data_IF_050115413815
#
_entry.id   IF_050115413815
#
_cell.length_a   1.000
_cell.length_b   1.000
_cell.length_c   1.000
_cell.angle_alpha   90.00
_cell.angle_beta   90.00
_cell.angle_gamma   90.00
#
_symmetry.space_group_name_H-M   'P 1'
#
loop_
_entity.id
_entity.type
_entity.pdbx_description
1 polymer ?
#
# COMPACT_ATOMS: atom_id res chain seq x y z
N UNK A 1 10.17 24.82 6.03
CA UNK A 1 8.73 24.45 6.31
C UNK A 1 8.91 22.67 6.92
N UNK A 2 7.98 22.25 7.88
CA UNK A 2 8.03 20.74 8.93
C UNK A 2 7.96 19.75 7.48
N UNK A 3 9.27 18.95 7.61
CA UNK A 3 9.22 18.02 7.00
C UNK A 3 7.42 16.90 6.67
N UNK A 4 7.45 16.71 5.55
CA UNK A 4 6.04 15.66 5.16
C UNK A 4 6.30 14.58 5.80
N UNK A 5 5.01 13.91 6.35
CA UNK A 5 5.42 12.41 6.65
C UNK A 5 4.75 11.57 6.18
N UNK A 6 5.29 10.53 5.10
CA UNK A 6 4.68 9.43 4.22
C UNK A 6 4.86 8.53 5.20
N UNK A 7 3.71 7.57 5.38
CA UNK A 7 3.78 6.57 6.20
C UNK A 7 3.47 5.24 4.95
N UNK A 8 4.47 4.27 4.70
CA UNK A 8 4.18 3.49 3.50
C UNK A 8 3.68 1.93 4.48
N UNK A 9 2.32 1.66 5.11
CA UNK A 9 1.91 0.71 5.91
C UNK A 9 1.34 -0.40 4.78
N UNK A 10 2.12 -1.78 5.21
CA UNK A 10 2.00 -2.74 4.28
C UNK A 10 1.76 -3.69 5.10
N UNK A 11 1.08 -4.93 4.74
CA UNK A 11 1.07 -6.42 5.06
C UNK A 11 1.56 -7.43 3.74
N UNK A 12 2.76 -8.37 3.73
CA UNK A 12 2.80 -9.56 3.25
C UNK A 12 3.56 -10.72 3.57
N UNK A 13 2.99 -11.47 3.18
CA UNK A 13 2.91 -13.26 3.31
C UNK A 13 3.94 -13.52 2.29
N UNK A 14 4.22 -13.00 1.16
CA UNK A 14 5.00 -13.59 0.17
C UNK A 14 6.34 -12.49 -0.08
N UNK A 15 6.71 -11.69 0.34
CA UNK A 15 7.29 -10.57 -0.09
C UNK A 15 7.07 -9.90 -1.27
N UNK A 16 6.18 -9.95 -2.13
CA UNK A 16 6.10 -9.45 -3.45
C UNK A 16 5.26 -7.74 -2.92
N UNK A 17 4.15 -7.90 -1.86
CA UNK A 17 4.03 -6.31 -1.68
C UNK A 17 5.03 -5.38 -0.61
N UNK A 18 5.85 -6.64 -0.36
CA UNK A 18 7.38 -5.36 0.38
C UNK A 18 7.70 -4.86 -0.29
N UNK A 19 8.52 -5.79 -1.66
CA UNK A 19 9.14 -5.00 -2.88
C UNK A 19 8.24 -4.29 -3.36
N UNK A 20 7.14 -3.77 -3.80
CA UNK A 20 6.53 -2.93 -3.77
C UNK A 20 6.11 -1.76 -3.10
N UNK A 21 6.30 -2.01 -1.59
CA UNK A 21 5.96 -0.59 -0.97
C UNK A 21 7.77 -0.36 -0.48
N UNK A 22 9.11 -0.96 -0.93
CA UNK A 22 9.95 -0.59 -0.83
C UNK A 22 10.01 0.75 -1.89
N UNK A 23 9.76 0.13 -3.85
CA UNK A 23 9.77 1.05 -3.88
C UNK A 23 8.92 2.99 -4.28
N UNK A 24 7.41 2.17 -3.63
CA UNK A 24 6.57 3.61 -3.10
C UNK A 24 7.53 4.52 -2.12
N UNK A 25 8.01 3.62 -1.24
CA UNK A 25 9.26 4.62 -0.44
C UNK A 25 9.79 5.22 -1.06
N UNK A 26 10.77 4.63 -2.02
CA UNK A 26 11.68 5.28 -2.87
C UNK A 26 11.25 6.44 -3.65
N UNK A 27 10.30 6.42 -4.01
CA UNK A 27 9.21 7.29 -4.55
C UNK A 27 8.83 8.64 -4.19
N UNK A 28 8.58 8.18 -2.28
CA UNK A 28 8.02 9.46 -2.16
C UNK A 28 9.15 10.04 -1.61
N UNK A 29 10.17 9.57 -0.98
CA UNK A 29 11.63 10.25 -0.23
C UNK A 29 12.45 10.65 -1.57
N UNK A 30 12.00 10.84 -3.03
CA UNK A 30 12.50 11.32 -3.89
C UNK A 30 11.50 13.37 -4.09
N UNK A 31 11.00 13.20 -3.38
CA UNK A 31 9.77 14.42 -2.92
C UNK A 31 11.16 15.44 -2.28
N UNK A 32 11.24 16.57 -2.53
CA UNK A 32 11.89 17.11 -1.49
C UNK A 32 11.45 17.85 -0.56
N UNK A 33 11.61 17.57 1.14
CA UNK A 33 10.94 17.75 2.65
C UNK A 33 9.75 16.61 3.13
N UNK A 34 9.79 15.50 1.72
CA UNK A 34 9.10 14.37 2.28
C UNK A 34 9.86 13.54 3.64
N UNK A 35 9.43 13.18 3.95
CA UNK A 35 10.14 11.78 4.95
C UNK A 35 9.25 10.23 5.14
N UNK A 36 9.59 9.64 3.77
CA UNK A 36 8.69 8.27 3.78
C UNK A 36 8.95 7.20 4.81
N UNK A 37 8.37 6.92 5.69
CA UNK A 37 8.17 5.35 6.38
C UNK A 37 7.91 4.28 6.21
N UNK A 38 8.45 2.60 5.88
CA UNK A 38 7.98 1.91 6.00
C UNK A 38 7.39 1.22 7.43
N UNK A 39 6.50 0.50 7.17
CA UNK A 39 5.43 -0.20 8.53
C UNK A 39 5.10 -1.16 8.05
N UNK A 40 5.20 -2.35 8.79
CA UNK A 40 4.46 -3.60 8.48
C UNK A 40 3.10 -3.45 9.37
N UNK A 41 2.09 -4.27 9.11
CA UNK A 41 0.82 -4.52 9.57
C UNK A 41 1.35 -6.05 10.64
N UNK A 42 1.03 -6.18 11.64
CA UNK A 42 1.05 -7.50 12.46
C UNK A 42 0.68 -8.68 12.11
N UNK A 43 1.23 -9.52 12.07
CA UNK A 43 0.71 -11.05 11.72
C UNK A 43 -0.46 -11.34 12.47
N UNK A 44 -1.06 -12.31 12.68
CA UNK A 44 -2.45 -12.58 12.69
C UNK A 44 -2.41 -14.42 12.67
N UNK A 45 -2.17 -14.75 11.67
CA UNK A 45 -1.39 -16.00 11.60
C UNK A 45 -0.87 -17.14 12.44
N UNK A 46 -0.90 -18.02 12.80
CA UNK A 46 -0.24 -18.96 14.04
C UNK A 46 1.17 -19.15 13.48
N UNK A 47 2.14 -19.22 13.75
CA UNK A 47 3.42 -19.94 13.32
C UNK A 47 3.17 -21.45 12.23
N UNK A 48 1.75 -21.96 13.25
CA UNK A 48 1.82 -23.48 12.42
C UNK A 48 0.83 -23.47 11.55
N UNK A 49 0.58 -22.65 11.28
CA UNK A 49 -0.33 -22.15 9.72
C UNK A 49 0.49 -21.52 8.88
N UNK A 50 1.52 -20.50 9.26
CA UNK A 50 2.54 -19.97 8.52
C UNK A 50 3.36 -20.91 7.84
N UNK A 51 4.27 -21.95 9.34
CA UNK A 51 4.72 -23.33 8.65
C UNK A 51 4.00 -23.94 7.45
N UNK A 52 2.78 -24.42 7.38
CA UNK A 52 1.85 -25.41 6.62
C UNK A 52 1.78 -24.10 5.46
N UNK A 53 1.76 -23.05 5.36
CA UNK A 53 1.65 -22.06 3.98
C UNK A 53 2.72 -21.82 3.38
N UNK A 54 3.92 -22.43 4.15
CA UNK A 54 5.20 -22.39 3.33
C UNK A 54 5.60 -21.00 3.13
N UNK A 55 4.96 -19.94 4.02
CA UNK A 55 5.67 -18.65 4.54
C UNK A 55 6.84 -18.35 4.23
N UNK A 56 7.60 -17.76 4.21
CA UNK A 56 8.92 -17.42 3.80
C UNK A 56 9.30 -16.29 5.33
N UNK A 57 10.42 -16.43 6.01
CA UNK A 57 10.73 -15.85 7.22
C UNK A 57 10.78 -13.96 6.76
N UNK A 58 9.62 -13.10 7.52
CA UNK A 58 9.60 -12.00 7.71
C UNK A 58 11.23 -11.50 7.47
N UNK A 59 11.69 -10.21 7.16
CA UNK A 59 12.81 -9.37 7.22
C UNK A 59 12.23 -8.42 8.61
N UNK A 60 13.67 -8.49 9.36
CA UNK A 60 13.33 -7.31 10.93
C UNK A 60 13.91 -6.00 10.62
N UNK A 61 14.15 -5.52 9.31
CA UNK A 61 14.56 -3.98 9.33
C UNK A 61 13.24 -3.02 9.26
N UNK A 62 11.95 -3.79 9.05
CA UNK A 62 10.95 -2.93 9.20
C UNK A 62 10.41 -2.83 10.30
N UNK A 63 9.77 -1.91 11.13
CA UNK A 63 9.14 -2.31 12.36
C UNK A 63 7.36 -2.36 12.57
N UNK A 64 7.17 -3.24 13.08
CA UNK A 64 6.01 -3.12 12.82
C UNK A 64 4.75 -1.96 13.60
N UNK A 65 4.01 -1.64 12.72
CA UNK A 65 2.96 -0.18 13.29
C UNK A 65 2.11 -1.04 14.19
N UNK A 66 1.22 -0.07 15.24
CA UNK A 66 0.57 0.19 16.37
C UNK A 66 -0.78 1.07 15.63
N UNK A 67 -1.80 1.04 15.82
CA UNK A 67 -2.96 1.85 14.95
C UNK A 67 -2.79 3.34 14.99
N UNK A 68 -2.45 3.67 16.27
CA UNK A 68 -3.00 4.80 16.98
C UNK A 68 -1.52 5.81 16.40
N UNK A 69 0.11 5.30 15.95
CA UNK A 69 0.94 5.89 15.41
C UNK A 69 0.37 6.08 13.79
N UNK A 70 -0.77 5.77 13.28
CA UNK A 70 -1.33 6.80 12.38
C UNK A 70 -1.83 8.06 12.18
N UNK A 71 -2.13 8.32 13.50
CA UNK A 71 -2.45 10.10 13.52
C UNK A 71 -0.48 10.55 13.00
N UNK A 72 0.02 10.53 12.96
CA UNK A 72 1.71 10.67 13.19
C UNK A 72 2.30 11.17 11.68
N UNK A 73 1.32 10.73 11.12
CA UNK A 73 1.84 11.20 9.14
C UNK A 73 0.89 11.52 8.83
N UNK A 74 1.12 12.59 8.02
CA UNK A 74 0.50 13.40 6.53
C UNK A 74 -0.31 12.75 5.60
N UNK A 75 0.18 11.82 5.06
CA UNK A 75 -0.35 11.08 4.07
C UNK A 75 0.04 9.59 4.30
N UNK A 76 -0.03 8.76 3.19
CA UNK A 76 -0.31 7.16 3.56
C UNK A 76 -0.26 6.75 1.94
N UNK A 77 0.25 5.41 2.10
CA UNK A 77 0.64 4.38 1.02
C UNK A 77 -0.11 3.04 1.41
N UNK A 78 -1.05 2.36 1.54
CA UNK A 78 -1.75 1.29 1.90
C UNK A 78 -1.48 -0.27 0.87
N UNK A 79 -0.64 -1.21 1.35
CA UNK A 79 -0.03 -2.34 0.59
C UNK A 79 -0.51 -3.53 1.41
N UNK A 80 -1.22 -4.24 -0.10
CA UNK A 80 -1.60 -5.50 0.68
C UNK A 80 -1.92 -6.64 -0.33
N UNK A 81 -1.67 -7.99 0.13
CA UNK A 81 -1.96 -9.25 -0.66
C UNK A 81 -3.46 -9.29 -1.26
N UNK A 82 -4.37 -9.18 -2.27
CA UNK A 82 -5.53 -9.67 -2.56
C UNK A 82 -5.80 -11.05 -1.74
N UNK A 83 -6.97 -11.38 -1.31
CA UNK A 83 -7.84 -12.42 -0.92
C UNK A 83 -8.83 -11.98 -1.07
N UNK A 84 -9.36 -12.95 -2.34
CA UNK A 84 -10.47 -13.06 -3.25
C UNK A 84 -10.96 -11.85 -3.73
N UNK A 85 -10.14 -11.04 -4.04
CA UNK A 85 -10.77 -9.46 -4.27
C UNK A 85 -11.07 -8.35 -3.12
N UNK A 86 -10.39 -8.59 -1.77
CA UNK A 86 -10.54 -7.49 -0.40
C UNK A 86 -9.17 -7.90 -0.16
N UNK A 87 -8.73 -6.90 0.90
CA UNK A 87 -7.60 -7.00 1.73
C UNK A 87 -7.50 -8.43 2.53
N UNK A 88 -6.35 -8.42 2.78
CA UNK A 88 -5.73 -9.84 3.92
C UNK A 88 -6.28 -9.23 5.43
N UNK A 89 -6.39 -10.11 5.94
CA UNK A 89 -7.48 -10.61 7.50
C UNK A 89 -6.70 -9.82 8.07
N UNK A 90 -5.35 -9.48 8.21
CA UNK A 90 -4.20 -8.83 9.04
C UNK A 90 -4.72 -7.46 9.00
N UNK A 91 -5.00 -6.69 7.59
CA UNK A 91 -5.29 -5.45 7.25
C UNK A 91 -5.97 -5.54 7.61
N UNK A 92 -7.52 -5.70 7.57
CA UNK A 92 -8.44 -5.62 7.97
C UNK A 92 -8.75 -5.36 9.65
N UNK A 93 -8.08 -6.59 10.05
CA UNK A 93 -8.07 -6.29 11.52
C UNK A 93 -7.29 -5.29 11.97
N UNK A 94 -6.38 -4.70 11.38
CA UNK A 94 -5.44 -3.39 11.91
C UNK A 94 -6.44 -2.40 11.78
N UNK A 95 -6.96 -2.35 10.79
CA UNK A 95 -8.21 -1.05 10.59
C UNK A 95 -9.22 -1.41 11.11
N UNK A 96 -9.72 -2.85 11.61
CA UNK A 96 -10.76 -2.64 12.76
C UNK A 96 -9.98 -2.12 14.47
N UNK A 97 -8.73 -2.50 14.42
CA UNK A 97 -8.56 -1.40 15.72
C UNK A 97 -8.34 -0.14 16.04
N UNK A 98 -8.65 0.83 15.08
CA UNK A 98 -8.59 2.19 14.35
C UNK A 98 -9.82 2.46 14.79
N UNK A 99 -10.79 2.33 15.61
CA UNK A 99 -11.70 2.65 16.00
C UNK A 99 -11.63 4.26 16.58
N UNK A 100 -10.59 4.28 17.59
CA UNK A 100 -10.52 5.46 18.41
C UNK A 100 -10.21 6.80 17.44
N UNK A 101 -9.12 6.30 16.32
CA UNK A 101 -9.07 7.42 15.40
C UNK A 101 -10.16 7.68 14.44
N UNK A 102 -10.98 7.12 14.09
CA UNK A 102 -11.97 6.97 13.29
C UNK A 102 -13.05 8.30 14.59
N UNK A 103 -12.98 7.67 15.71
CA UNK A 103 -14.48 8.68 16.44
C UNK A 103 -13.87 9.97 16.75
N UNK A 104 -12.61 10.25 16.78
CA UNK A 104 -11.79 11.11 16.76
C UNK A 104 -11.36 12.41 15.50
N UNK A 105 -11.83 11.75 14.40
CA UNK A 105 -11.71 11.84 12.98
C UNK A 105 -10.04 12.17 12.79
N UNK A 106 -9.21 11.44 13.52
CA UNK A 106 -7.22 11.96 13.48
C UNK A 106 -7.19 11.94 12.33
N UNK A 107 -8.27 10.81 11.24
CA UNK A 107 -6.93 10.60 9.81
C UNK A 107 -7.79 11.36 8.76
N UNK A 108 -8.93 12.43 9.15
CA UNK A 108 -10.06 12.99 8.10
C UNK A 108 -8.79 13.91 7.39
N UNK A 109 -8.97 14.11 6.38
CA UNK A 109 -8.67 15.52 4.96
C UNK A 109 -6.87 14.65 4.58
N UNK A 110 -6.65 13.90 5.33
CA UNK A 110 -5.03 13.42 4.97
C UNK A 110 -4.93 12.15 3.76
N UNK A 111 -4.21 12.78 3.03
CA UNK A 111 -4.44 11.92 1.44
C UNK A 111 -4.01 10.44 2.03
N UNK A 112 -4.66 9.49 1.07
CA UNK A 112 -4.19 7.83 0.82
C UNK A 112 -3.63 7.34 -0.11
N UNK A 113 -2.94 6.54 -0.89
CA UNK A 113 -2.93 5.54 -1.93
C UNK A 113 -2.56 4.66 -1.39
N UNK A 114 -3.17 3.61 -2.60
CA UNK A 114 -3.82 1.99 -2.26
C UNK A 114 -2.32 1.06 -3.44
N UNK A 115 -2.15 0.13 -3.22
CA UNK A 115 -1.40 -0.82 -3.71
C UNK A 115 -1.26 -2.03 -3.29
N UNK A 116 -0.79 -2.91 -4.06
CA UNK A 116 -1.09 -4.57 -4.02
C UNK A 116 -0.77 -5.92 -4.56
N UNK A 117 -0.80 -6.95 -4.28
CA UNK A 117 -0.41 -7.71 -5.06
C UNK A 117 -1.67 -8.80 -5.74
N UNK A 118 -1.61 -9.59 -6.45
CA UNK A 118 -2.79 -10.46 -6.70
C UNK A 118 -2.09 -11.39 -7.45
N UNK A 119 -2.71 -12.79 -7.61
CA UNK A 119 -2.08 -14.03 -8.09
C UNK A 119 -2.10 -13.98 -9.93
N UNK A 120 -3.44 -13.76 -9.97
CA UNK A 120 -3.39 -14.33 -11.53
C UNK A 120 -4.52 -12.90 -11.97
N UNK A 121 -5.01 -13.10 -13.69
CA UNK A 121 -5.59 -11.81 -14.14
C UNK A 121 -6.95 -12.06 -13.35
N UNK A 122 -7.95 -11.49 -13.52
CA UNK A 122 -8.85 -11.08 -13.06
C UNK A 122 -9.03 -11.89 -11.24
N UNK A 123 -7.77 -11.93 -10.42
CA UNK A 123 -8.24 -12.59 -8.91
C UNK A 123 -8.13 -11.51 -8.43
N UNK A 124 -9.30 -9.91 -8.63
CA UNK A 124 -9.13 -9.09 -8.02
C UNK A 124 -8.65 -8.09 -8.07
N UNK A 125 -7.70 -8.35 -9.14
CA UNK A 125 -6.91 -6.39 -9.69
C UNK A 125 -7.45 -5.61 -9.16
N UNK A 126 -9.04 -5.18 -9.94
CA UNK A 126 -8.95 -3.67 -9.28
C UNK A 126 -9.91 -3.77 -7.71
N UNK A 127 -10.67 -4.88 -8.00
CA UNK A 127 -12.02 -4.76 -6.88
C UNK A 127 -11.12 -4.72 -5.02
N UNK A 128 -9.74 -5.19 -5.09
CA UNK A 128 -9.05 -5.54 -3.87
C UNK A 128 -8.63 -3.82 -3.40
N UNK A 129 -8.44 -2.99 -4.62
CA UNK A 129 -8.46 -1.46 -4.40
C UNK A 129 -10.00 -0.85 -3.97
N UNK A 130 -10.86 -1.31 -4.79
CA UNK A 130 -12.23 -0.77 -4.47
C UNK A 130 -12.61 -0.68 -3.01
N UNK A 131 -12.46 -2.35 -3.00
CA UNK A 131 -13.34 -2.61 -1.55
C UNK A 131 -12.20 -1.99 -0.67
N UNK A 132 -11.42 -1.57 -0.65
CA UNK A 132 -10.46 -0.88 0.37
C UNK A 132 -10.66 0.52 0.41
N UNK A 133 -11.46 1.15 -0.52
CA UNK A 133 -11.55 2.51 -0.56
C UNK A 133 -12.83 2.64 0.78
N UNK A 134 -13.60 1.80 1.13
CA UNK A 134 -14.67 2.09 2.35
C UNK A 134 -14.12 2.43 3.08
N UNK A 135 -12.95 2.01 3.90
CA UNK A 135 -11.84 2.12 5.30
C UNK A 135 -11.71 3.28 5.07
N UNK A 136 -10.84 4.59 3.79
CA UNK A 136 -10.61 5.73 3.71
C UNK A 136 -12.06 6.32 3.75
N UNK A 137 -12.76 6.18 3.00
CA UNK A 137 -13.99 6.81 2.94
C UNK A 137 -15.26 7.03 4.36
N UNK A 138 -14.62 6.07 5.29
CA UNK A 138 -15.34 6.01 6.84
C UNK A 138 -14.50 6.63 7.97
N UNK A 139 -13.01 6.69 7.65
CA UNK A 139 -12.25 7.56 8.13
C UNK A 139 -11.73 8.94 7.67
N UNK A 140 -12.45 9.50 6.82
CA UNK A 140 -12.61 10.82 6.44
C UNK A 140 -11.12 10.83 5.56
N UNK A 141 -10.49 10.14 5.08
CA UNK A 141 -9.27 9.98 4.33
C UNK A 141 -9.36 10.44 2.61
N UNK A 142 -8.69 11.63 2.23
CA UNK A 142 -8.37 11.52 0.73
C UNK A 142 -8.04 10.63 0.23
N UNK A 143 -8.95 9.69 -1.16
CA UNK A 143 -8.50 9.18 -1.74
C UNK A 143 -7.81 9.54 -3.01
N UNK A 144 -6.10 9.10 -3.25
CA UNK A 144 -5.26 9.47 -3.77
C UNK A 144 -5.12 8.20 -5.08
N UNK A 145 -5.78 8.25 -6.18
CA UNK A 145 -5.45 7.01 -7.11
C UNK A 145 -4.18 7.56 -7.96
N UNK A 146 -4.04 6.58 -8.56
CA UNK A 146 -2.62 6.89 -9.74
C UNK A 146 -2.94 7.32 -10.91
N UNK A 147 -4.63 6.69 -11.23
CA UNK A 147 -4.82 7.42 -12.25
C UNK A 147 -4.12 6.94 -13.95
N UNK A 148 -3.89 7.42 -14.84
CA UNK A 148 -3.03 7.53 -15.66
C UNK A 148 -1.82 8.94 -15.93
N UNK A 149 -1.63 9.03 -14.31
CA UNK A 149 -0.32 9.93 -14.22
C UNK A 149 0.90 9.74 -14.69
N UNK A 150 1.19 7.96 -14.82
CA UNK A 150 2.49 7.75 -14.98
C UNK A 150 3.00 7.23 -16.67
N UNK A 151 1.55 8.22 -17.43
CA UNK A 151 2.04 8.34 -18.97
C UNK A 151 1.75 7.12 -19.30
N UNK A 152 2.19 7.02 -20.13
CA UNK A 152 2.17 5.89 -21.60
C UNK A 152 2.76 4.07 -20.97
N UNK A 153 3.56 4.51 -19.63
CA UNK A 153 3.58 2.96 -18.99
C UNK A 153 2.11 2.72 -18.32
N UNK A 154 1.29 3.53 -18.47
CA UNK A 154 -0.14 3.20 -18.42
C UNK A 154 -1.39 1.82 -19.58
N UNK A 155 -0.30 2.19 -20.36
CA UNK A 155 -1.48 1.88 -21.73
C UNK A 155 -0.34 0.71 -22.22
N UNK A 156 0.90 0.45 -21.68
CA UNK A 156 1.62 -0.50 -22.24
C UNK A 156 1.08 -2.24 -21.90
N UNK A 157 0.98 -2.67 -23.06
CA UNK A 157 0.26 -4.18 -22.92
C UNK A 157 1.28 -5.13 -23.88
N UNK A 158 2.16 -5.04 -24.32
CA UNK A 158 3.23 -6.32 -24.70
C UNK A 158 3.80 -7.26 -23.61
N UNK A 159 3.34 -6.54 -22.23
CA UNK A 159 3.98 -7.62 -21.20
C UNK A 159 2.44 -7.74 -20.09
N UNK A 160 2.29 -8.97 -19.37
CA UNK A 160 1.49 -8.91 -18.20
C UNK A 160 2.08 -7.73 -16.69
N UNK A 161 0.66 -7.09 -16.56
CA UNK A 161 1.61 -5.90 -15.55
C UNK A 161 0.59 -5.77 -14.40
N UNK A 162 0.70 -5.87 -13.40
CA UNK A 162 -0.67 -5.84 -12.16
C UNK A 162 -0.77 -4.10 -12.14
N UNK A 163 -1.73 -4.15 -11.15
CA UNK A 163 -1.78 -2.70 -10.90
C UNK A 163 -3.16 -2.17 -12.11
N UNK A 164 -3.83 -0.65 -11.89
CA UNK A 164 -4.32 -0.39 -12.46
C UNK A 164 -4.85 1.37 -11.98
N UNK A 165 -5.76 1.89 -12.83
CA UNK A 165 -6.19 3.59 -12.53
C UNK A 165 -6.52 3.27 -10.83
N UNK A 166 -6.75 2.30 -9.79
CA UNK A 166 -6.97 2.56 -8.50
C UNK A 166 -5.35 2.67 -7.51
N UNK A 167 -4.44 1.89 -7.89
CA UNK A 167 -3.23 1.93 -7.72
C UNK A 167 -2.05 1.63 -8.64
N UNK A 168 -1.01 1.09 -8.13
CA UNK A 168 -0.10 -0.12 -8.43
C UNK A 168 -0.12 -1.24 -8.25
N UNK A 169 0.47 -2.29 -8.66
CA UNK A 169 0.51 -3.47 -8.31
C UNK A 169 1.15 -4.01 -9.15
N UNK A 170 0.84 -5.81 -8.28
CA UNK A 170 1.71 -6.47 -8.88
C UNK A 170 0.67 -8.18 -8.94
N UNK A 171 1.86 -8.65 -10.23
CA UNK A 171 1.01 -10.27 -10.30
C UNK A 171 2.24 -11.61 -9.26
N UNK A 172 1.78 -11.93 -8.63
CA UNK A 172 2.67 -13.28 -7.95
C UNK A 172 2.89 -13.96 -8.73
N UNK A 173 1.42 -14.62 -9.64
CA UNK A 173 1.22 -16.04 -10.33
C UNK A 173 1.46 -17.29 -9.27
N UNK A 174 1.64 -18.10 -8.87
CA UNK A 174 1.97 -19.41 -7.98
C UNK A 174 2.80 -19.30 -7.36
N UNK A 175 3.24 -17.76 -7.12
CA UNK A 175 4.20 -17.08 -6.04
C UNK A 175 5.53 -16.74 -6.50
N UNK A 176 6.02 -17.69 -7.80
CA UNK A 176 7.24 -17.71 -8.13
C UNK A 176 8.03 -16.32 -8.76
N UNK A 177 6.75 -15.60 -9.50
CA UNK A 177 6.97 -14.56 -10.35
C UNK A 177 7.21 -13.12 -9.43
N UNK A 178 7.99 -12.44 -9.81
CA UNK A 178 8.73 -11.15 -8.96
C UNK A 178 8.05 -10.35 -9.94
N UNK A 179 7.99 -9.08 -9.24
CA UNK A 179 7.91 -7.58 -9.67
C UNK A 179 8.25 -6.89 -11.05
N UNK A 180 7.73 -7.00 -12.21
CA UNK A 180 8.19 -6.38 -13.49
C UNK A 180 8.98 -5.02 -13.03
N UNK A 181 9.94 -4.68 -13.59
CA UNK A 181 10.42 -3.03 -14.22
C UNK A 181 9.50 -2.20 -14.06
N UNK A 182 8.26 -2.42 -14.91
CA UNK A 182 7.46 -1.63 -14.83
C UNK A 182 6.64 -1.35 -13.89
N UNK A 183 5.95 -2.31 -13.20
CA UNK A 183 5.34 -2.70 -11.69
C UNK A 183 5.80 -2.00 -11.11
N UNK A 184 7.51 -2.10 -10.51
CA UNK A 184 8.38 -1.06 -10.28
C UNK A 184 8.26 0.46 -10.42
N UNK A 185 8.65 0.57 -11.39
CA UNK A 185 8.26 2.04 -11.93
C UNK A 185 7.16 2.62 -11.37
N UNK A 186 5.55 1.95 -11.81
CA UNK A 186 4.70 2.13 -11.62
C UNK A 186 4.66 2.27 -9.85
N UNK A 187 5.26 2.10 -9.06
CA UNK A 187 4.88 1.91 -7.56
C UNK A 187 5.78 3.37 -6.84
N UNK A 188 6.84 2.95 -7.71
CA UNK A 188 7.78 4.85 -7.47
C UNK A 188 7.06 5.74 -7.87
N UNK A 189 6.37 5.85 -9.06
CA UNK A 189 5.75 6.97 -9.31
C UNK A 189 4.16 7.31 -8.79
N UNK A 190 3.63 6.45 -8.08
CA UNK A 190 2.27 6.28 -7.09
C UNK A 190 3.23 7.13 -5.81
N UNK A 191 4.19 6.47 -5.28
CA UNK A 191 4.37 6.81 -4.40
C UNK A 191 4.98 8.70 -3.89
N UNK A 192 5.99 9.00 -5.49
CA UNK A 192 6.13 10.31 -5.98
C UNK A 192 4.67 11.03 -5.51
N UNK A 193 3.87 10.64 -6.75
CA UNK A 193 2.87 11.55 -6.53
C UNK A 193 2.05 11.92 -5.07
N UNK A 194 1.51 10.54 -4.76
CA UNK A 194 0.97 10.84 -3.32
C UNK A 194 1.81 11.73 -2.40
N UNK A 195 2.90 11.85 -2.67
CA UNK A 195 4.08 12.77 -1.31
C UNK A 195 4.02 14.09 -2.14
N UNK A 196 3.67 14.63 -3.41
CA UNK A 196 3.56 15.46 -3.66
C UNK A 196 2.41 15.89 -3.21
N UNK A 197 1.54 15.35 -3.04
CA UNK A 197 0.04 16.00 -2.88
C UNK A 197 0.09 16.08 -0.91
N UNK A 198 0.11 15.27 -0.61
CA UNK A 198 0.24 15.53 0.83
C UNK A 198 1.26 16.70 1.34
N UNK A 199 2.49 16.88 0.52
CA UNK A 199 3.16 18.11 0.98
C UNK A 199 2.04 19.84 0.71
N UNK A 200 1.21 19.33 -0.52
CA UNK A 200 1.02 20.42 -0.94
C UNK A 200 -0.37 20.89 0.09
N UNK A 201 -1.25 19.71 0.55
CA UNK A 201 -2.24 19.77 2.09
C UNK A 201 -1.10 20.10 2.88
N UNK A 202 -0.24 19.93 3.20
CA UNK A 202 0.44 20.03 4.25
C UNK A 202 0.42 21.51 4.53
N UNK A 203 -0.34 22.44 5.10
CA UNK A 203 0.25 23.54 5.35
C UNK A 203 1.13 24.04 6.80
#
# INVERSE_FOLDING_TARGET
MATTKIYIVYYSLYGHVEVMAREEQRGANSVEGVEATLWQVPETLSGLILHKMRAPPKANDVPMIRPDQLSEADGFLFGFPSRFGVMAAQCKAFFDATNELWESQALAGKPAGIFWSTGFHGGGQELTAWTALTQLAHHGMLFVPIGYTFGSGMFEMDQVNGGSAYGAGTFAADGSRKPTELELQKAFHQGKYVAEIAKKLKN
#
